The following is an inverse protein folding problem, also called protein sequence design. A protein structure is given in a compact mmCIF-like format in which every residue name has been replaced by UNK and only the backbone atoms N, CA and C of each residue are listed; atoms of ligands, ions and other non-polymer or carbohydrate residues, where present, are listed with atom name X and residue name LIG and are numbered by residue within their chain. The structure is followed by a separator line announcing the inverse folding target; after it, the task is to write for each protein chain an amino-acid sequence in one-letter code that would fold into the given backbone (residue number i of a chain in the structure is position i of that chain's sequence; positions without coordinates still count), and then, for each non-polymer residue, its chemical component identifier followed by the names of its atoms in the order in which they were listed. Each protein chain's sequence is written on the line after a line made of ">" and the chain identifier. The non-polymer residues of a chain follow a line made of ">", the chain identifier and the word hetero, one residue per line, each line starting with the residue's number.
data_IF_828236276397
#
_entry.id   IF_828236276397
#
_cell.length_a   1.000
_cell.length_b   1.000
_cell.length_c   1.000
_cell.angle_alpha   90.00
_cell.angle_beta   90.00
_cell.angle_gamma   90.00
#
_symmetry.space_group_name_H-M   'P 1'
#
loop_
_entity.id
_entity.type
_entity.pdbx_description
1 polymer ?
#
# COMPACT_ATOMS: atom_id res chain seq x y z
N UNK A 1 12.79 14.69 -14.32
CA UNK A 1 12.23 14.35 -12.71
C UNK A 1 11.28 13.14 -13.05
N UNK A 2 11.92 11.73 -12.30
CA UNK A 2 10.32 10.93 -12.33
C UNK A 2 9.82 11.09 -11.22
N UNK A 3 8.37 11.20 -10.79
CA UNK A 3 8.06 11.45 -9.52
C UNK A 3 7.49 9.72 -9.47
N UNK A 4 7.40 10.09 -7.39
CA UNK A 4 7.84 8.87 -6.89
C UNK A 4 6.72 9.07 -5.87
N UNK A 5 5.86 8.51 -5.54
CA UNK A 5 4.88 8.18 -4.01
C UNK A 5 4.95 7.12 -3.91
N UNK A 6 4.37 6.34 -2.49
CA UNK A 6 4.22 5.69 -1.80
C UNK A 6 2.76 5.18 -1.23
N UNK A 7 2.59 4.33 -0.92
CA UNK A 7 1.67 3.81 0.45
C UNK A 7 2.85 2.78 1.17
N UNK A 8 2.04 3.58 2.73
CA UNK A 8 3.05 3.46 4.01
C UNK A 8 2.52 2.77 4.97
N UNK A 9 1.48 1.37 5.18
CA UNK A 9 1.02 1.14 5.69
C UNK A 9 1.14 0.32 7.09
N UNK A 10 0.48 0.79 8.42
CA UNK A 10 1.01 -0.18 9.55
C UNK A 10 -0.25 -1.17 9.65
N UNK A 11 0.26 -2.61 9.43
CA UNK A 11 -0.63 -3.76 9.33
C UNK A 11 -1.24 -4.39 10.71
N UNK A 12 -2.31 -3.55 11.03
CA UNK A 12 -3.04 -3.43 12.13
C UNK A 12 -4.18 -4.72 12.07
N UNK A 13 -4.33 -5.37 11.25
CA UNK A 13 -5.26 -6.26 11.19
C UNK A 13 -5.79 -6.30 9.87
N UNK A 14 -7.21 -5.59 9.71
CA UNK A 14 -8.11 -5.44 8.73
C UNK A 14 -7.57 -4.42 7.51
N UNK A 15 -7.85 -4.47 6.36
CA UNK A 15 -7.71 -3.27 5.36
C UNK A 15 -8.58 -2.71 5.64
N UNK A 16 -8.39 -0.79 5.97
CA UNK A 16 -9.41 -0.03 5.77
C UNK A 16 -9.50 0.61 4.49
N UNK A 17 -10.68 0.86 4.11
CA UNK A 17 -11.04 1.15 2.61
C UNK A 17 -10.47 3.15 2.75
N UNK A 18 -10.27 3.51 3.80
CA UNK A 18 -10.22 4.97 3.53
C UNK A 18 -7.94 5.02 3.37
N UNK A 19 -7.44 3.94 3.63
CA UNK A 19 -5.84 3.73 3.60
C UNK A 19 -6.16 2.96 1.84
N UNK A 20 -6.65 2.35 1.54
CA UNK A 20 -6.74 1.80 -0.03
C UNK A 20 -7.06 2.78 -1.03
N UNK A 21 -8.14 3.71 -0.06
CA UNK A 21 -7.73 5.23 -1.22
C UNK A 21 -7.04 6.02 -1.63
N UNK A 22 -6.26 6.42 -0.50
CA UNK A 22 -4.65 6.65 -0.16
C UNK A 22 -4.04 6.00 -1.55
N UNK A 23 -3.87 4.41 -0.87
CA UNK A 23 -3.18 4.06 -2.29
C UNK A 23 -3.36 3.95 -3.29
N UNK A 24 -4.90 4.03 -3.94
CA UNK A 24 -5.08 3.95 -5.21
C UNK A 24 -5.33 5.29 -5.87
N UNK A 25 -4.95 6.66 -5.23
CA UNK A 25 -4.54 8.11 -5.13
C UNK A 25 -2.96 7.92 -6.01
N UNK A 26 -2.44 7.65 -5.24
CA UNK A 26 -1.01 7.39 -5.48
C UNK A 26 -0.45 6.73 -6.33
N UNK A 27 -1.34 5.47 -6.54
CA UNK A 27 -0.86 4.93 -8.00
C UNK A 27 -1.41 5.59 -9.24
N UNK A 28 -2.76 5.84 -9.37
CA UNK A 28 -3.31 6.75 -10.11
C UNK A 28 -2.58 7.60 -10.67
N UNK A 29 -2.41 8.63 -9.85
CA UNK A 29 -0.57 9.83 -10.16
C UNK A 29 0.05 9.72 -10.84
N UNK A 30 0.98 8.32 -9.64
CA UNK A 30 2.45 8.10 -10.56
C UNK A 30 1.96 7.46 -12.02
N UNK A 31 1.31 6.93 -12.09
CA UNK A 31 0.52 6.16 -13.17
C UNK A 31 0.44 7.57 -14.54
N UNK A 32 0.04 8.03 -14.41
CA UNK A 32 -0.57 9.14 -15.10
C UNK A 32 0.92 10.33 -15.18
N UNK A 33 1.56 10.43 -14.31
CA UNK A 33 2.61 10.94 -14.73
C UNK A 33 4.03 10.17 -15.13
N UNK A 34 3.84 9.29 -15.16
CA UNK A 34 4.87 8.37 -15.47
C UNK A 34 6.18 7.97 -14.37
N UNK A 35 5.60 7.72 -13.77
CA UNK A 35 6.20 7.63 -12.47
C UNK A 35 5.96 6.24 -11.81
N UNK A 36 7.10 5.86 -10.53
CA UNK A 36 7.19 5.08 -9.62
C UNK A 36 5.83 5.00 -8.65
N UNK A 37 4.89 4.14 -7.74
CA UNK A 37 4.39 3.58 -7.09
C UNK A 37 5.11 2.32 -5.91
N UNK A 38 5.28 2.52 -4.54
CA UNK A 38 5.68 2.05 -4.02
C UNK A 38 5.18 1.68 -2.82
N UNK A 39 5.05 0.45 -2.54
CA UNK A 39 4.86 -0.05 -1.45
C UNK A 39 5.27 -0.17 -0.41
N UNK A 40 5.72 0.52 1.12
CA UNK A 40 6.25 -0.44 2.06
C UNK A 40 5.57 -0.34 3.18
N UNK A 41 5.95 -1.54 3.98
CA UNK A 41 5.18 -2.33 5.89
C UNK A 41 5.43 -1.43 6.08
N UNK A 42 4.93 -1.02 7.55
CA UNK A 42 5.55 0.25 8.20
C UNK A 42 5.47 -0.92 9.57
N UNK A 43 6.36 -1.80 9.89
CA UNK A 43 6.36 -3.34 10.90
C UNK A 43 7.23 -3.21 11.70
N UNK A 44 7.62 -1.66 12.53
CA UNK A 44 7.85 -1.56 13.32
C UNK A 44 7.40 -2.41 14.74
N UNK A 45 6.31 -2.00 14.77
CA UNK A 45 5.48 -2.87 15.72
C UNK A 45 5.03 -4.24 15.65
N UNK A 46 5.76 -4.97 16.49
CA UNK A 46 6.04 -6.63 16.19
C UNK A 46 4.28 -7.22 16.75
N UNK A 47 3.98 -6.61 17.96
CA UNK A 47 2.52 -7.00 18.09
C UNK A 47 1.95 -6.87 17.37
N UNK A 48 1.51 -5.42 16.87
CA UNK A 48 0.45 -5.37 15.60
C UNK A 48 1.01 -6.00 14.39
N UNK A 49 1.59 -5.77 13.99
CA UNK A 49 2.31 -6.18 12.82
C UNK A 49 2.39 -7.97 12.25
N UNK A 50 1.40 -8.39 12.23
CA UNK A 50 1.22 -10.00 12.29
C UNK A 50 1.01 -10.42 10.22
N UNK A 51 1.74 -11.36 10.71
CA UNK A 51 2.22 -11.99 8.92
C UNK A 51 0.85 -12.31 8.60
N UNK A 52 -0.59 -12.31 9.65
CA UNK A 52 -1.86 -12.51 8.63
C UNK A 52 -1.86 -11.13 7.74
N UNK A 53 -1.75 -9.64 9.07
CA UNK A 53 -2.20 -8.86 8.87
C UNK A 53 -1.44 -8.48 7.54
N UNK A 54 -0.36 -8.46 7.07
CA UNK A 54 1.06 -8.00 6.18
C UNK A 54 -0.12 -9.03 5.11
N UNK A 55 -0.29 -10.39 5.30
CA UNK A 55 -0.77 -11.50 3.73
C UNK A 55 -2.07 -10.70 3.19
N UNK A 56 -3.24 -10.40 4.15
CA UNK A 56 -3.97 -9.59 4.08
C UNK A 56 -4.01 -8.33 3.14
N UNK A 57 -2.63 -7.78 3.64
CA UNK A 57 -2.42 -6.15 2.94
C UNK A 57 -2.09 -6.50 1.11
N UNK A 58 -1.38 -7.24 1.28
CA UNK A 58 -0.46 -8.07 -0.18
C UNK A 58 -1.79 -8.99 -1.14
N UNK A 59 -3.29 -9.06 -0.18
CA UNK A 59 -4.02 -9.88 -1.15
C UNK A 59 -5.40 -8.78 -1.80
N UNK A 60 -5.33 -8.07 -0.58
CA UNK A 60 -5.53 -6.74 -1.17
C UNK A 60 -4.81 -6.21 -2.24
N UNK A 61 -4.03 -5.83 -2.18
CA UNK A 61 -3.16 -4.92 -3.30
C UNK A 61 -3.60 -5.65 -4.96
N UNK A 62 -2.95 -6.96 -4.71
CA UNK A 62 -3.70 -8.21 -5.90
C UNK A 62 -4.98 -8.37 -6.35
N UNK A 63 -5.36 -7.97 -5.12
CA UNK A 63 -7.49 -8.12 -5.64
C UNK A 63 -7.63 -6.72 -6.50
N UNK A 64 -7.20 -6.00 -6.50
CA UNK A 64 -7.21 -4.26 -6.55
C UNK A 64 -6.33 -3.96 -7.95
N UNK A 65 -5.74 -4.61 -8.25
CA UNK A 65 -4.70 -4.85 -9.03
C UNK A 65 -3.50 -3.32 -9.39
N UNK A 66 -3.13 -3.22 -7.82
CA UNK A 66 -2.13 -2.02 -7.54
C UNK A 66 -1.16 -2.13 -7.55
N UNK A 67 -0.35 -3.01 -8.97
CA UNK A 67 0.95 -2.79 -8.79
C UNK A 67 2.21 -2.17 -8.03
N UNK A 68 3.03 -1.95 -7.48
CA UNK A 68 4.07 -1.48 -6.82
C UNK A 68 5.26 -1.62 -7.24
#
# INVERSE_FOLDING_TARGET
>A
MSFRARFAPSPTGQVHIGNIRTAIFNWLFTRHSGGEFLLRIEDTDLERSTKQAIDALFDCMNWLGLDY
#
